data_IF_946775291694
#
_entry.id   IF_946775291694
#
_cell.length_a   1.000
_cell.length_b   1.000
_cell.length_c   1.000
_cell.angle_alpha   90.00
_cell.angle_beta   90.00
_cell.angle_gamma   90.00
#
_symmetry.space_group_name_H-M   'P 1'
#
loop_
_entity.id
_entity.type
_entity.pdbx_description
1 polymer ?
#
# COMPACT_ATOMS: atom_id res chain seq x y z
N UNK A 1 11.46 -4.82 16.34
CA UNK A 1 10.87 -5.07 15.17
C UNK A 1 9.43 -4.74 15.41
N UNK A 2 8.58 -3.26 15.21
CA UNK A 2 7.44 -2.99 15.75
C UNK A 2 6.75 -1.99 13.78
N UNK A 3 5.57 -3.44 13.70
CA UNK A 3 4.38 -3.52 12.71
C UNK A 3 3.70 -2.90 14.02
N UNK A 4 2.84 -1.85 13.48
CA UNK A 4 1.36 -1.44 14.17
C UNK A 4 0.96 -2.72 14.76
N UNK A 5 0.32 -2.84 15.92
CA UNK A 5 -0.42 -3.45 16.18
C UNK A 5 -1.85 -4.22 15.91
N UNK A 6 -2.29 -3.11 15.22
CA UNK A 6 -3.21 -3.11 14.20
C UNK A 6 -2.76 -4.28 12.62
N UNK A 7 -1.78 -4.24 12.37
CA UNK A 7 -1.59 -4.82 10.73
C UNK A 7 -0.74 -5.77 11.68
N UNK A 8 -1.36 -7.29 11.92
CA UNK A 8 -1.61 -8.45 11.97
C UNK A 8 -1.12 -9.68 11.28
N UNK A 9 -1.79 -9.85 10.33
CA UNK A 9 -1.84 -10.31 8.90
C UNK A 9 -1.82 -9.45 7.65
N UNK A 10 -2.03 -10.63 6.54
CA UNK A 10 -1.54 -9.56 4.95
C UNK A 10 -3.25 -9.06 4.87
N UNK A 11 -4.15 -9.93 5.59
CA UNK A 11 -5.74 -9.28 5.17
C UNK A 11 -6.06 -7.77 6.53
N UNK A 12 -5.17 -7.48 7.17
CA UNK A 12 -4.76 -6.43 8.14
C UNK A 12 -4.53 -4.96 6.77
N UNK A 13 -3.43 -5.25 5.94
CA UNK A 13 -2.89 -4.24 4.72
C UNK A 13 -4.06 -3.49 4.40
N UNK A 14 -5.60 -4.35 4.13
CA UNK A 14 -6.67 -3.16 3.41
C UNK A 14 -6.74 -2.12 4.48
N UNK A 15 -6.48 -2.18 5.38
CA UNK A 15 -7.23 -0.85 6.67
C UNK A 15 -6.33 0.01 6.00
N UNK A 16 -5.29 0.09 5.71
CA UNK A 16 -4.65 0.93 4.85
C UNK A 16 -5.34 2.18 3.84
N UNK A 17 -6.25 1.30 3.13
CA UNK A 17 -7.48 1.80 2.37
C UNK A 17 -7.70 3.39 2.75
N UNK A 18 -8.85 2.82 3.61
CA UNK A 18 -9.52 4.25 4.51
C UNK A 18 -8.69 5.05 5.76
N UNK A 19 -7.08 4.48 5.91
CA UNK A 19 -6.38 5.44 6.51
C UNK A 19 -5.90 6.53 5.70
N UNK A 20 -5.40 6.08 4.31
CA UNK A 20 -4.40 6.62 3.64
C UNK A 20 -5.61 7.59 3.24
N UNK A 21 -7.13 7.23 2.44
CA UNK A 21 -7.73 8.07 2.06
C UNK A 21 -8.28 9.14 3.06
N UNK A 22 -8.19 9.31 3.91
CA UNK A 22 -8.76 9.87 5.52
C UNK A 22 -7.27 11.18 5.88
N UNK A 23 -6.42 10.75 5.25
CA UNK A 23 -5.26 11.85 5.26
C UNK A 23 -5.34 12.38 3.72
N UNK A 24 -5.90 12.00 3.13
CA UNK A 24 -5.93 13.17 1.75
C UNK A 24 -5.75 12.38 0.21
N UNK A 25 -5.09 11.18 0.54
CA UNK A 25 -4.33 10.66 -0.44
C UNK A 25 -5.53 10.28 -2.01
N UNK A 26 -5.09 10.53 -3.03
CA UNK A 26 -6.55 10.09 -4.16
C UNK A 26 -6.36 8.89 -3.94
N UNK A 27 -7.30 8.57 -4.68
CA UNK A 27 -7.35 7.01 -4.82
C UNK A 27 -6.34 6.12 -5.92
N UNK A 28 -5.77 6.83 -6.84
CA UNK A 28 -4.27 6.53 -7.74
C UNK A 28 -3.31 6.55 -6.63
N UNK A 29 -3.12 7.53 -6.31
CA UNK A 29 -1.65 7.02 -4.99
C UNK A 29 -2.24 6.22 -4.04
N UNK A 30 -3.00 6.00 -3.24
CA UNK A 30 -3.37 4.36 -2.60
C UNK A 30 -2.77 2.78 -3.78
N UNK A 31 -3.78 3.24 -4.63
CA UNK A 31 -3.68 2.04 -6.11
C UNK A 31 -1.91 2.32 -6.08
N UNK A 32 -1.23 3.04 -6.33
CA UNK A 32 0.15 2.82 -6.48
C UNK A 32 0.87 2.35 -5.67
N UNK A 33 0.78 3.38 -3.93
CA UNK A 33 1.09 2.96 -2.73
C UNK A 33 1.10 1.16 -2.46
N UNK A 34 0.19 0.48 -2.64
CA UNK A 34 -0.75 -1.09 -2.12
C UNK A 34 0.01 -1.75 -3.43
N UNK A 35 -0.32 -1.52 -4.63
CA UNK A 35 0.99 -2.56 -5.54
C UNK A 35 1.56 -1.69 -6.86
N UNK A 36 0.90 -0.38 -7.44
CA UNK A 36 1.21 0.17 -8.68
C UNK A 36 2.63 0.69 -8.89
N UNK A 37 3.60 1.43 -7.58
CA UNK A 37 4.33 1.50 -7.75
C UNK A 37 5.40 0.47 -7.83
N UNK A 38 5.36 -0.31 -6.85
CA UNK A 38 6.22 -1.83 -6.98
C UNK A 38 6.17 -2.45 -8.08
N UNK A 39 4.71 -2.84 -8.63
CA UNK A 39 4.88 -3.47 -9.81
C UNK A 39 5.70 -3.15 -11.03
N UNK A 40 5.29 -1.02 -11.14
CA UNK A 40 6.05 -0.67 -12.15
C UNK A 40 7.78 -1.02 -12.11
N UNK A 41 8.16 -0.73 -10.85
CA UNK A 41 10.01 -0.91 -10.72
C UNK A 41 9.97 -1.85 -10.93
N UNK A 42 9.33 -3.42 -10.67
CA UNK A 42 9.84 -4.93 -10.36
C UNK A 42 9.92 -4.75 -12.69
N UNK A 43 8.73 -4.12 -13.23
CA UNK A 43 9.02 -4.44 -14.88
C UNK A 43 10.28 -3.50 -15.37
N UNK A 44 10.63 -2.75 -14.78
CA UNK A 44 11.78 -1.86 -14.93
C UNK A 44 12.54 -2.72 -14.94
N UNK A 45 12.91 -3.36 -13.83
CA UNK A 45 14.31 -3.96 -13.59
C UNK A 45 14.49 -5.34 -13.85
N UNK A 46 13.27 -5.95 -14.29
CA UNK A 46 13.36 -7.54 -14.68
C UNK A 46 12.99 -7.67 -15.93
N UNK A 47 11.81 -6.61 -16.62
CA UNK A 47 11.63 -6.82 -18.18
C UNK A 47 12.73 -6.18 -19.14
#
# INVERSE_FOLDING_TARGET
EQSPRDLNTIADLQNLVPILSRRGYSAADVEGILAGNWIRLLKEVWG
#
